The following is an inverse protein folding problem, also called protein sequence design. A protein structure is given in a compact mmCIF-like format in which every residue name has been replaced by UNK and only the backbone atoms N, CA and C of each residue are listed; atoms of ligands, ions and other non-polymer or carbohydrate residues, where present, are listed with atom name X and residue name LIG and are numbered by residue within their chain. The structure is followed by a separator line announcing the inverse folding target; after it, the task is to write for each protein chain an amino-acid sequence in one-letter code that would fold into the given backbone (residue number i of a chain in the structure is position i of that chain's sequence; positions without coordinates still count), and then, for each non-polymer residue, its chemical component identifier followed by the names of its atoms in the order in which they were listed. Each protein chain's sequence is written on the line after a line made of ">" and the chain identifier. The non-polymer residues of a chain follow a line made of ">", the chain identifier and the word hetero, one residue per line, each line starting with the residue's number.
data_IF_592405276646
#
_entry.id   IF_592405276646
#
_cell.length_a   1.000
_cell.length_b   1.000
_cell.length_c   1.000
_cell.angle_alpha   90.00
_cell.angle_beta   90.00
_cell.angle_gamma   90.00
#
_symmetry.space_group_name_H-M   'P 1'
#
loop_
_entity.id
_entity.type
_entity.pdbx_description
1 polymer ?
#
# COMPACT_ATOMS: atom_id res chain seq x y z
N UNK A 1 15.42 6.39 -18.79
CA UNK A 1 15.15 6.89 -17.38
C UNK A 1 15.70 6.06 -16.23
N UNK A 2 16.80 6.26 -15.37
CA UNK A 2 16.94 5.12 -14.60
C UNK A 2 16.39 4.44 -13.85
N UNK A 3 15.69 3.51 -14.03
CA UNK A 3 15.11 2.73 -13.26
C UNK A 3 15.49 2.41 -11.71
N UNK A 4 15.55 3.81 -10.77
CA UNK A 4 15.39 2.97 -9.67
C UNK A 4 14.68 2.26 -8.70
N UNK A 5 14.70 1.01 -8.51
CA UNK A 5 13.88 0.58 -7.64
C UNK A 5 13.82 1.03 -6.50
N UNK A 6 12.35 1.30 -5.81
CA UNK A 6 12.02 1.52 -4.53
C UNK A 6 12.58 1.14 -3.51
N UNK A 7 12.59 -0.24 -3.62
CA UNK A 7 12.38 -1.10 -1.90
C UNK A 7 13.58 -2.39 -2.73
N UNK A 8 14.15 -3.26 -1.96
CA UNK A 8 14.52 -3.86 -2.23
C UNK A 8 14.58 -5.10 -1.45
N UNK A 9 13.23 -5.62 -0.90
CA UNK A 9 13.28 -6.83 -0.35
C UNK A 9 11.72 -6.91 -0.53
N UNK A 10 11.09 -5.96 -1.40
CA UNK A 10 9.46 -6.35 -1.33
C UNK A 10 9.05 -7.67 -2.38
N UNK A 11 10.01 -8.00 -3.11
CA UNK A 11 9.56 -9.52 -3.60
C UNK A 11 9.74 -10.97 -2.60
N UNK A 12 10.51 -10.41 -1.53
CA UNK A 12 11.19 -11.10 -0.74
C UNK A 12 9.58 -11.22 0.15
N UNK A 13 9.44 -10.24 0.87
CA UNK A 13 8.13 -9.98 1.92
C UNK A 13 7.02 -9.91 1.10
N UNK A 14 6.60 -9.71 -0.34
CA UNK A 14 5.25 -10.05 -1.18
C UNK A 14 5.41 -10.64 -2.15
N UNK A 15 5.72 -12.13 -1.84
CA UNK A 15 6.06 -13.19 -3.02
C UNK A 15 4.59 -12.89 -4.04
N UNK A 16 3.69 -12.90 -3.50
CA UNK A 16 2.76 -12.87 -4.56
C UNK A 16 1.83 -11.65 -4.94
N UNK A 17 3.05 -10.72 -4.98
CA UNK A 17 2.58 -9.40 -5.34
C UNK A 17 2.28 -9.66 -7.33
N UNK A 18 1.35 -9.20 -7.25
CA UNK A 18 1.36 -8.84 -9.03
C UNK A 18 2.35 -8.14 -9.94
N UNK A 19 2.71 -8.74 -10.87
CA UNK A 19 3.91 -8.00 -11.42
C UNK A 19 3.51 -6.85 -11.27
N UNK A 20 2.29 -6.33 -12.04
CA UNK A 20 1.64 -4.97 -12.37
C UNK A 20 2.05 -4.06 -11.08
N UNK A 21 1.83 -4.19 -9.78
CA UNK A 21 1.54 -3.77 -8.68
C UNK A 21 2.82 -3.58 -8.65
N UNK A 22 4.22 -4.62 -8.53
CA UNK A 22 5.24 -4.53 -8.26
C UNK A 22 5.89 -3.75 -9.16
N UNK A 23 6.10 -3.28 -10.31
CA UNK A 23 6.08 -2.59 -11.45
C UNK A 23 5.93 -1.00 -10.84
N UNK A 24 5.05 -0.80 -10.43
CA UNK A 24 3.92 0.49 -10.64
C UNK A 24 4.66 1.10 -9.04
N UNK A 25 4.75 0.26 -7.98
CA UNK A 25 5.42 0.41 -6.77
C UNK A 25 6.67 0.97 -6.55
N UNK A 26 7.62 0.23 -7.58
CA UNK A 26 8.94 0.02 -7.26
C UNK A 26 8.99 1.24 -8.32
N UNK A 27 8.50 1.73 -9.09
CA UNK A 27 8.55 3.03 -10.19
C UNK A 27 7.87 4.46 -9.35
N UNK A 28 7.80 4.14 -7.78
CA UNK A 28 7.70 5.04 -6.90
C UNK A 28 6.07 5.87 -7.27
N UNK A 29 5.03 5.09 -8.15
CA UNK A 29 3.71 5.74 -8.63
C UNK A 29 2.79 5.08 -7.77
N UNK A 30 2.98 4.30 -7.17
CA UNK A 30 1.91 3.66 -5.93
C UNK A 30 2.66 3.90 -4.89
N UNK A 31 2.07 3.51 -3.87
CA UNK A 31 2.69 3.37 -2.32
C UNK A 31 1.89 1.84 -1.62
N UNK A 32 2.92 1.35 -0.93
CA UNK A 32 2.05 -0.09 -0.02
C UNK A 32 2.29 0.12 1.27
N UNK A 33 1.64 0.47 2.02
CA UNK A 33 1.72 0.01 4.12
C UNK A 33 0.81 -1.17 4.22
N UNK A 34 1.43 -1.49 5.55
CA UNK A 34 0.71 -2.43 6.05
C UNK A 34 -0.50 -1.27 6.68
N UNK A 35 -1.45 -2.56 7.10
CA UNK A 35 -2.71 -1.86 7.45
C UNK A 35 -2.75 -2.23 9.50
N UNK A 36 -2.89 -0.76 10.16
CA UNK A 36 -2.88 -0.97 11.83
C UNK A 36 -4.13 -2.33 12.32
N UNK A 37 -3.58 -3.24 12.43
CA UNK A 37 -5.15 -4.02 13.31
C UNK A 37 -5.22 -3.58 14.08
N UNK A 38 -4.90 -2.95 15.08
CA UNK A 38 -5.13 -2.23 16.22
C UNK A 38 -6.09 -0.98 16.44
N UNK A 39 -6.22 -0.31 15.20
CA UNK A 39 -7.10 0.56 15.56
C UNK A 39 -8.40 0.51 15.62
N UNK A 40 -9.10 1.67 15.94
CA UNK A 40 -10.96 1.51 16.19
C UNK A 40 -11.40 1.42 14.50
N UNK A 41 -10.47 2.42 13.61
CA UNK A 41 -10.96 1.68 11.81
C UNK A 41 -10.71 0.73 11.62
N UNK A 42 -9.68 -0.20 11.79
CA UNK A 42 -9.96 -1.46 11.15
C UNK A 42 -11.06 -2.19 12.24
N UNK A 43 -11.16 -2.43 13.26
CA UNK A 43 -12.28 -2.92 13.83
C UNK A 43 -13.89 -2.66 13.10
N UNK A 44 -13.94 -1.21 13.12
CA UNK A 44 -14.97 -0.99 12.42
C UNK A 44 -15.11 -1.43 11.29
N UNK A 45 -14.11 -1.44 10.32
CA UNK A 45 -14.51 -1.79 9.44
C UNK A 45 -14.51 -3.10 8.72
N UNK A 46 -13.60 -4.24 9.72
CA UNK A 46 -14.04 -5.67 9.98
C UNK A 46 -15.75 -5.72 10.14
N UNK A 47 -16.19 -4.77 10.74
CA UNK A 47 -17.71 -5.26 10.74
C UNK A 47 -18.64 -4.77 9.99
N UNK A 48 -17.91 -3.70 9.10
CA UNK A 48 -18.88 -3.55 7.72
C UNK A 48 -18.66 -4.91 6.61
N UNK A 49 -17.00 -4.87 6.44
CA UNK A 49 -16.91 -5.53 5.64
C UNK A 49 -16.04 -7.11 5.93
N UNK A 50 -16.58 -8.24 6.33
CA UNK A 50 -15.73 -9.48 7.10
C UNK A 50 -14.30 -9.31 6.02
N UNK A 51 -14.13 -9.51 4.91
CA UNK A 51 -13.29 -9.91 4.07
C UNK A 51 -11.98 -8.78 4.60
N UNK A 52 -12.51 -7.93 5.16
CA UNK A 52 -10.98 -7.01 5.45
C UNK A 52 -9.89 -7.70 6.45
N UNK A 53 -10.59 -8.81 7.38
CA UNK A 53 -10.00 -9.69 8.08
C UNK A 53 -8.67 -9.53 7.76
N UNK A 54 -8.43 -10.27 6.57
CA UNK A 54 -7.44 -11.30 5.60
C UNK A 54 -6.50 -10.10 5.21
N UNK A 55 -6.94 -8.56 5.21
CA UNK A 55 -6.14 -7.73 4.91
C UNK A 55 -5.04 -7.57 5.12
N UNK A 56 -3.64 -7.48 5.17
CA UNK A 56 -2.73 -6.99 5.26
C UNK A 56 -1.94 -5.88 5.38
N UNK A 57 -2.00 -5.55 4.14
CA UNK A 57 -1.21 -4.55 3.16
C UNK A 57 -2.12 -4.01 2.36
N UNK A 58 -2.17 -2.32 2.14
CA UNK A 58 -3.10 -1.95 1.22
C UNK A 58 -1.71 -0.70 0.26
N UNK A 59 -2.01 -0.97 -1.00
CA UNK A 59 -1.52 0.14 -1.94
C UNK A 59 -2.55 0.91 -2.63
N UNK A 60 -2.22 2.35 -2.78
CA UNK A 60 -2.51 3.41 -2.83
C UNK A 60 -1.63 4.28 -3.83
N UNK A 61 -2.16 5.60 -4.33
CA UNK A 61 -1.94 6.70 -5.01
C UNK A 61 -1.48 7.63 -3.61
N UNK A 62 -0.13 7.69 -3.62
CA UNK A 62 0.19 8.61 -2.51
C UNK A 62 0.53 10.19 -3.34
N UNK A 63 -0.20 11.02 -4.10
CA UNK A 63 -0.27 11.90 -5.17
C UNK A 63 -1.75 12.51 -4.87
N UNK A 64 -2.75 11.20 -4.53
CA UNK A 64 -4.37 11.71 -4.42
C UNK A 64 -3.92 12.39 -3.08
N UNK A 65 -4.28 13.76 -3.09
CA UNK A 65 -4.95 14.61 -1.41
C UNK A 65 -6.33 14.02 -0.79
N UNK A 66 -6.24 14.18 0.37
CA UNK A 66 -7.49 13.89 1.44
C UNK A 66 -8.70 13.76 0.89
N UNK A 67 -8.74 15.33 -0.37
CA UNK A 67 -10.09 15.60 0.12
C UNK A 67 -10.59 15.45 -1.84
N UNK A 68 -9.62 14.45 -2.53
CA UNK A 68 -9.86 13.39 -3.66
C UNK A 68 -9.95 12.14 -3.17
N UNK A 69 -9.04 11.67 -2.28
CA UNK A 69 -9.96 10.05 -1.74
C UNK A 69 -10.82 8.90 -2.41
N UNK A 70 -11.83 10.48 -2.42
CA UNK A 70 -13.39 9.69 -2.63
C UNK A 70 -13.26 9.07 -4.24
N UNK A 71 -12.13 9.70 -5.14
CA UNK A 71 -12.04 9.59 -6.40
C UNK A 71 -11.22 7.99 -6.77
N UNK A 72 -10.23 7.82 -5.72
CA UNK A 72 -9.25 7.10 -5.46
C UNK A 72 -10.14 5.50 -5.30
N UNK A 73 -9.59 4.41 -5.57
CA UNK A 73 -9.34 2.93 -5.30
C UNK A 73 -8.24 2.17 -4.51
N UNK A 74 -8.38 1.96 -3.88
CA UNK A 74 -7.59 1.02 -2.61
C UNK A 74 -7.47 -0.21 -2.66
N UNK A 75 -6.53 -1.11 -3.03
CA UNK A 75 -6.60 -2.57 -3.56
C UNK A 75 -5.62 -3.03 -2.06
N UNK A 76 -6.64 -3.93 -1.55
CA UNK A 76 -5.81 -4.60 -0.38
C UNK A 76 -5.43 -6.07 -0.76
N UNK A 77 -4.34 -6.28 0.10
CA UNK A 77 -3.48 -7.17 -0.21
C UNK A 77 -3.45 -8.38 0.96
N UNK A 78 -3.30 -9.28 0.91
CA UNK A 78 -3.36 -10.40 2.17
C UNK A 78 -1.62 -10.45 2.52
N UNK A 79 -1.11 -10.84 3.38
CA UNK A 79 0.00 -11.43 4.07
C UNK A 79 1.13 -11.49 2.88
N UNK A 80 0.91 -12.35 2.07
CA UNK A 80 2.14 -12.57 1.28
C UNK A 80 2.20 -11.79 -0.20
N UNK A 81 1.13 -10.45 0.18
CA UNK A 81 1.23 -9.53 -1.46
C UNK A 81 -0.16 -10.34 -2.46
N UNK A 82 -0.84 -10.75 -2.38
CA UNK A 82 -1.64 -11.45 -3.07
C UNK A 82 -2.79 -10.26 -3.51
N UNK A 83 -3.72 -9.91 -4.19
CA UNK A 83 -4.67 -9.16 -4.38
C UNK A 83 -5.80 -9.86 -3.67
N UNK A 84 -6.50 -9.16 -2.95
CA UNK A 84 -7.85 -9.63 -1.80
C UNK A 84 -9.16 -9.30 -2.54
N UNK A 85 -9.34 -7.75 -2.39
CA UNK A 85 -10.27 -7.00 -3.07
C UNK A 85 -9.62 -5.50 -3.34
N UNK A 86 -10.56 -4.39 -3.88
CA UNK A 86 -10.57 -3.03 -3.85
C UNK A 86 -11.63 -2.59 -3.35
N UNK A 87 -11.43 -0.94 -2.84
CA UNK A 87 -12.30 -0.50 -2.26
C UNK A 87 -12.08 0.95 -2.74
N UNK A 88 -13.41 1.87 -3.08
CA UNK A 88 -12.98 3.34 -3.37
C UNK A 88 -12.78 3.90 -2.13
N UNK A 89 -12.19 5.07 -2.13
CA UNK A 89 -12.08 6.02 -1.09
C UNK A 89 -13.58 6.87 -0.81
N UNK A 90 -14.46 6.38 -1.96
CA UNK A 90 -15.99 7.05 -1.16
C UNK A 90 -16.29 5.94 -0.01
N UNK A 91 -16.34 4.64 -0.18
CA UNK A 91 -16.50 3.53 1.07
C UNK A 91 -15.90 3.98 1.97
N UNK A 92 -14.74 4.10 2.01
CA UNK A 92 -13.39 4.06 3.09
C UNK A 92 -12.29 5.08 3.31
N UNK A 93 -12.49 5.24 4.37
CA UNK A 93 -11.37 6.50 4.52
C UNK A 93 -9.95 5.97 5.37
N UNK A 94 -9.14 5.51 4.40
CA UNK A 94 -8.05 4.76 4.28
C UNK A 94 -6.60 5.78 5.41
N UNK A 95 -6.94 7.17 5.55
CA UNK A 95 -5.92 7.84 7.03
C UNK A 95 -6.43 7.39 7.84
N UNK A 96 -5.21 6.48 9.08
CA UNK A 96 -5.67 6.36 10.47
C UNK A 96 -5.63 4.65 10.61
N UNK A 97 -5.65 4.16 9.18
CA UNK A 97 -5.59 2.37 9.28
C UNK A 97 -4.05 2.18 8.65
N UNK A 98 -3.08 3.06 8.51
CA UNK A 98 -1.85 2.88 8.04
C UNK A 98 -1.06 2.93 9.06
N UNK A 99 -0.35 1.77 8.73
CA UNK A 99 1.08 1.57 9.59
C UNK A 99 2.49 1.25 8.70
N UNK A 100 3.47 1.45 9.19
CA UNK A 100 4.78 0.97 8.75
C UNK A 100 4.89 -0.04 8.14
N UNK A 101 5.53 -0.33 6.86
CA UNK A 101 5.78 -1.60 6.35
C UNK A 101 7.02 -2.05 6.65
N UNK A 102 7.58 -3.65 7.16
CA UNK A 102 9.14 -4.05 6.90
C UNK A 102 9.72 -4.03 5.33
N UNK A 103 9.42 -3.17 4.68
CA UNK A 103 9.84 -2.64 3.61
C UNK A 103 11.39 -1.93 3.61
N UNK A 104 12.40 -2.09 2.92
CA UNK A 104 13.49 -1.23 3.02
C UNK A 104 13.64 -0.53 1.44
N UNK A 105 13.76 0.54 1.59
CA UNK A 105 14.29 1.49 0.51
C UNK A 105 15.95 0.96 -0.07
N UNK A 106 16.41 1.31 -1.15
CA UNK A 106 17.12 0.70 -2.15
C UNK A 106 17.88 1.87 -1.96
N UNK A 107 19.79 2.14 -1.20
CA UNK A 107 20.21 2.91 -1.34
C UNK A 107 20.52 3.82 -2.39
N UNK A 108 20.02 3.82 -3.50
CA UNK A 108 19.83 4.90 -4.63
C UNK A 108 18.94 5.41 -4.64
N UNK A 109 17.70 4.64 -3.79
CA UNK A 109 15.96 5.33 -4.29
C UNK A 109 16.46 6.65 -2.43
N UNK A 110 16.87 5.80 -1.75
CA UNK A 110 17.41 6.74 -0.45
C UNK A 110 17.83 8.14 -1.14
N UNK A 111 19.10 8.23 -2.00
CA UNK A 111 20.23 9.09 -2.37
C UNK A 111 19.49 9.70 -3.59
N UNK A 112 18.11 9.14 -4.49
CA UNK A 112 17.80 10.15 -4.92
C UNK A 112 16.47 11.07 -4.85
N UNK A 113 15.89 10.71 -3.14
CA UNK A 113 14.96 11.23 -2.80
C UNK A 113 15.85 12.28 -1.60
N UNK A 114 17.26 12.74 -1.32
CA UNK A 114 17.79 13.27 -0.38
C UNK A 114 18.17 14.38 -1.01
N UNK A 115 18.53 14.24 -2.43
CA UNK A 115 19.12 15.13 -3.34
C UNK A 115 17.86 16.26 -4.29
N UNK A 116 16.54 15.83 -3.55
CA UNK A 116 15.32 16.29 -4.50
C UNK A 116 15.21 18.08 -3.25
#
# INVERSE_FOLDING_TARGET
>A
MNDISKYSNIEKELPKLPELLLNTIQSDVLEVKSIDKSCDKYLDACSKIPEFKDAYYVVFSKYIDKKNHKFERFIFLGKEGEELFDISGAEMELYGLLSCTNLSYTPEYKSSVLNK
#
